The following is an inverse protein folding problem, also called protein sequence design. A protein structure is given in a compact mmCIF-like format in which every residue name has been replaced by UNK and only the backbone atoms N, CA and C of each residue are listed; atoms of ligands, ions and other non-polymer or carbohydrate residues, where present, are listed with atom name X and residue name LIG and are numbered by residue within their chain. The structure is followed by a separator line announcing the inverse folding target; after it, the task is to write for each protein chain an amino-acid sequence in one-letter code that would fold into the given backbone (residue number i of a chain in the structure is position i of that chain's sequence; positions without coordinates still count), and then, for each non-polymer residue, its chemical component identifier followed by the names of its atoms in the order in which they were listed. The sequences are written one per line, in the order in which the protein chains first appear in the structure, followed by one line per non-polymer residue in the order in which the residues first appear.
data_IF_575893578185
#
_entry.id   IF_575893578185
#
_cell.length_a   1.000
_cell.length_b   1.000
_cell.length_c   1.000
_cell.angle_alpha   90.00
_cell.angle_beta   90.00
_cell.angle_gamma   90.00
#
_symmetry.space_group_name_H-M   'P 1'
#
loop_
_entity.id
_entity.type
_entity.pdbx_description
1 polymer ?
#
# COMPACT_ATOMS: atom_id res chain seq x y z
N UNK A 1 7.42 -32.25 30.79
CA UNK A 1 8.29 -32.93 29.27
C UNK A 1 9.80 -33.09 29.27
N UNK A 2 10.04 -34.20 28.90
CA UNK A 2 11.61 -34.28 28.97
C UNK A 2 12.00 -32.87 27.90
N UNK A 3 12.81 -32.33 28.54
CA UNK A 3 13.92 -31.42 27.74
C UNK A 3 14.44 -31.92 27.09
N UNK A 4 14.48 -31.49 25.78
CA UNK A 4 15.41 -32.27 24.55
C UNK A 4 16.48 -30.99 23.81
N UNK A 5 17.27 -31.07 22.84
CA UNK A 5 18.00 -29.76 22.66
C UNK A 5 17.76 -28.74 22.00
N UNK A 6 16.43 -29.72 21.06
CA UNK A 6 15.55 -28.86 19.95
C UNK A 6 15.04 -27.87 20.58
N UNK A 7 14.63 -27.76 21.69
CA UNK A 7 13.34 -27.27 23.13
C UNK A 7 14.69 -25.50 23.09
N UNK A 8 15.81 -26.18 23.53
CA UNK A 8 16.99 -25.17 23.78
C UNK A 8 16.90 -24.54 22.43
N UNK A 9 17.18 -24.68 21.69
CA UNK A 9 17.31 -24.21 20.08
C UNK A 9 16.43 -23.35 20.00
N UNK A 10 14.97 -23.25 19.94
CA UNK A 10 14.11 -22.72 19.74
C UNK A 10 13.69 -21.70 20.61
N UNK A 11 13.97 -22.06 21.70
CA UNK A 11 13.94 -20.27 22.79
C UNK A 11 15.21 -19.51 22.46
N UNK A 12 16.47 -20.20 22.24
CA UNK A 12 17.43 -19.31 21.31
C UNK A 12 17.38 -18.31 20.35
N UNK A 13 16.80 -19.55 19.49
CA UNK A 13 15.80 -18.64 18.25
C UNK A 13 14.98 -17.56 18.26
N UNK A 14 14.23 -17.43 19.12
CA UNK A 14 13.03 -16.85 19.58
C UNK A 14 13.73 -14.98 19.97
N UNK A 15 15.15 -15.89 21.25
CA UNK A 15 15.18 -14.79 21.69
C UNK A 15 16.09 -13.70 20.85
N UNK A 16 16.86 -14.41 19.98
CA UNK A 16 17.47 -14.10 18.69
C UNK A 16 16.61 -13.48 17.59
N UNK A 17 15.67 -13.49 17.59
CA UNK A 17 14.35 -12.72 16.40
C UNK A 17 13.87 -11.44 18.01
N UNK A 18 14.53 -10.86 18.70
CA UNK A 18 13.88 -10.27 19.64
C UNK A 18 12.80 -10.43 20.64
N UNK A 19 12.11 -11.65 20.12
CA UNK A 19 10.86 -11.69 21.41
C UNK A 19 11.18 -12.14 22.73
N UNK A 20 10.19 -11.42 23.37
CA UNK A 20 10.33 -11.27 25.35
C UNK A 20 10.49 -12.83 25.72
N UNK A 21 11.89 -13.08 26.38
CA UNK A 21 11.61 -14.13 27.49
C UNK A 21 9.93 -14.70 27.89
N UNK A 22 9.01 -13.52 28.49
CA UNK A 22 7.66 -13.67 29.01
C UNK A 22 6.72 -14.13 27.50
N UNK A 23 6.67 -14.35 26.54
CA UNK A 23 6.24 -14.36 25.59
C UNK A 23 6.42 -15.53 25.29
N UNK A 24 7.97 -16.08 25.18
CA UNK A 24 8.29 -17.38 24.76
C UNK A 24 7.75 -18.72 25.74
N UNK A 25 7.40 -18.20 27.14
CA UNK A 25 7.29 -18.93 28.57
C UNK A 25 5.37 -18.86 28.06
N UNK A 26 4.65 -17.87 27.82
CA UNK A 26 4.15 -17.71 27.77
C UNK A 26 3.02 -18.58 26.13
N UNK A 27 4.03 -19.11 25.69
CA UNK A 27 3.59 -20.04 24.68
C UNK A 27 3.77 -21.11 24.54
N UNK A 28 5.04 -21.55 25.55
CA UNK A 28 5.32 -23.19 25.77
C UNK A 28 4.70 -23.36 27.11
N UNK A 29 3.89 -22.68 27.87
CA UNK A 29 2.63 -22.99 29.14
C UNK A 29 1.34 -23.42 28.19
N UNK A 30 1.29 -22.64 26.79
CA UNK A 30 -0.07 -23.19 26.34
C UNK A 30 0.24 -24.02 25.78
N UNK A 31 1.62 -25.24 25.57
CA UNK A 31 1.64 -26.23 25.33
C UNK A 31 1.62 -27.36 26.21
N UNK A 32 1.50 -26.75 27.54
CA UNK A 32 1.70 -27.62 28.62
C UNK A 32 3.22 -27.79 29.06
N UNK A 33 3.41 -26.76 29.05
CA UNK A 33 4.66 -26.75 29.44
C UNK A 33 4.80 -26.40 31.61
N UNK A 34 5.54 -27.12 32.17
CA UNK A 34 5.51 -26.43 33.88
C UNK A 34 6.74 -25.43 34.09
N UNK A 35 6.48 -24.44 35.31
CA UNK A 35 7.33 -23.57 35.19
C UNK A 35 8.92 -23.51 35.49
N UNK A 36 9.21 -25.08 36.36
CA UNK A 36 10.41 -25.84 37.12
C UNK A 36 10.81 -26.62 35.34
N UNK A 37 10.15 -26.72 34.52
CA UNK A 37 10.90 -26.90 33.36
C UNK A 37 11.22 -25.99 32.12
N UNK A 38 10.61 -24.43 32.57
CA UNK A 38 10.69 -23.38 31.81
C UNK A 38 12.12 -22.91 32.43
N UNK A 39 11.91 -22.88 33.47
CA UNK A 39 13.07 -22.19 34.23
C UNK A 39 14.43 -23.05 34.02
N UNK A 40 14.60 -24.46 33.96
CA UNK A 40 15.69 -25.23 33.50
C UNK A 40 16.01 -24.94 32.01
N UNK A 41 14.94 -24.86 31.21
CA UNK A 41 15.28 -25.06 29.34
C UNK A 41 15.56 -23.17 29.58
N UNK A 42 15.20 -22.17 30.15
CA UNK A 42 16.25 -21.47 29.90
C UNK A 42 17.02 -20.90 30.03
N UNK A 43 17.56 -21.51 31.36
CA UNK A 43 19.55 -21.69 32.05
C UNK A 43 19.66 -22.60 30.97
N UNK A 44 19.67 -23.51 30.72
CA UNK A 44 20.14 -24.18 29.63
C UNK A 44 20.67 -23.32 28.15
N UNK A 45 19.74 -22.60 27.46
CA UNK A 45 19.71 -21.61 26.66
C UNK A 45 20.83 -20.84 27.20
N UNK A 46 20.79 -20.19 28.22
CA UNK A 46 21.77 -18.88 28.42
C UNK A 46 23.01 -19.73 28.75
N UNK A 47 23.21 -20.69 29.31
CA UNK A 47 24.49 -21.63 29.64
C UNK A 47 25.99 -21.00 28.87
N UNK A 48 26.72 -20.67 29.28
CA UNK A 48 27.94 -20.17 28.93
C UNK A 48 29.00 -21.77 28.30
N UNK A 49 29.02 -22.26 27.37
CA UNK A 49 29.34 -23.83 26.84
C UNK A 49 28.80 -24.57 25.85
N UNK A 50 27.28 -24.19 26.11
CA UNK A 50 26.67 -25.03 25.37
C UNK A 50 26.48 -25.12 24.00
N UNK A 51 27.11 -24.53 23.36
CA UNK A 51 27.45 -23.82 22.06
C UNK A 51 28.47 -24.08 21.39
N UNK A 52 30.07 -24.60 22.26
CA UNK A 52 30.91 -24.93 21.42
C UNK A 52 31.38 -25.77 20.26
N UNK A 53 30.85 -26.75 20.15
CA UNK A 53 30.78 -27.48 18.77
C UNK A 53 29.82 -27.41 17.63
N UNK A 54 28.71 -26.42 17.91
CA UNK A 54 27.90 -26.74 17.04
C UNK A 54 27.44 -25.16 16.77
N UNK A 55 28.03 -24.26 17.22
CA UNK A 55 27.98 -22.71 16.77
C UNK A 55 29.12 -22.42 15.97
N UNK A 56 29.86 -23.33 15.40
CA UNK A 56 31.15 -23.48 14.60
C UNK A 56 30.59 -24.11 13.26
N UNK A 57 29.54 -24.54 13.19
CA UNK A 57 28.45 -24.83 11.80
C UNK A 57 27.17 -24.82 11.57
N UNK A 58 26.64 -23.52 12.85
CA UNK A 58 26.27 -22.52 12.55
C UNK A 58 26.41 -21.23 12.52
N UNK A 59 27.69 -20.76 12.53
CA UNK A 59 28.39 -19.75 12.14
C UNK A 59 28.89 -19.37 10.34
N UNK A 60 28.42 -20.72 10.10
CA UNK A 60 28.97 -20.79 8.46
C UNK A 60 27.31 -20.86 7.49
N UNK A 61 26.18 -21.25 8.31
CA UNK A 61 25.07 -21.50 7.69
C UNK A 61 24.23 -20.01 7.46
N UNK A 62 24.35 -19.88 6.41
CA UNK A 62 23.48 -18.39 5.85
C UNK A 62 22.06 -18.68 6.66
N UNK A 63 21.67 -17.73 7.00
CA UNK A 63 20.06 -17.28 7.50
C UNK A 63 19.10 -17.94 6.18
N UNK A 64 18.68 -18.67 6.29
CA UNK A 64 18.06 -19.13 5.50
C UNK A 64 16.81 -18.44 4.86
N UNK A 65 16.87 -17.62 3.96
CA UNK A 65 16.12 -16.41 2.89
C UNK A 65 14.76 -17.21 3.42
N UNK A 66 13.87 -16.64 4.36
CA UNK A 66 12.49 -16.98 4.01
C UNK A 66 11.55 -16.80 2.52
N UNK A 67 11.84 -17.80 1.63
CA UNK A 67 11.17 -17.45 0.19
C UNK A 67 9.68 -16.65 0.72
N UNK A 68 9.64 -16.15 -0.75
CA UNK A 68 8.62 -15.20 -1.01
C UNK A 68 7.33 -15.80 -1.00
N UNK A 69 6.27 -15.13 -0.40
CA UNK A 69 4.92 -16.24 -0.29
C UNK A 69 4.60 -16.39 -1.67
N UNK A 70 4.06 -17.90 -1.38
CA UNK A 70 3.06 -17.71 -3.03
C UNK A 70 1.84 -17.02 -3.37
N UNK A 71 1.33 -17.14 -4.30
CA UNK A 71 0.73 -16.43 -4.81
C UNK A 71 -0.86 -16.43 -3.98
N UNK A 72 -1.06 -18.02 -3.84
CA UNK A 72 -1.90 -18.80 -2.71
C UNK A 72 -2.17 -18.17 -1.56
N UNK A 73 -0.98 -17.91 -1.21
CA UNK A 73 -0.72 -17.17 0.15
C UNK A 73 -1.10 -15.69 0.40
N UNK A 74 -0.68 -15.40 -0.61
CA UNK A 74 -0.51 -13.55 -0.43
C UNK A 74 -2.28 -13.40 -0.42
N UNK A 75 -3.28 -14.02 -1.27
CA UNK A 75 -4.76 -13.52 -1.35
C UNK A 75 -5.00 -14.39 -0.16
N UNK A 76 -4.91 -15.69 0.27
CA UNK A 76 -5.72 -15.91 1.55
C UNK A 76 -5.17 -15.18 2.54
N UNK A 77 -4.25 -14.57 2.87
CA UNK A 77 -3.44 -13.71 3.71
C UNK A 77 -4.30 -11.94 4.02
N UNK A 78 -4.33 -11.93 2.71
CA UNK A 78 -5.38 -10.43 2.00
C UNK A 78 -6.23 -10.82 2.87
N UNK A 79 -7.01 -12.21 2.07
CA UNK A 79 -8.30 -12.41 2.39
C UNK A 79 -8.84 -12.65 3.97
N UNK A 80 -7.83 -12.97 4.71
CA UNK A 80 -7.71 -13.19 6.05
C UNK A 80 -7.88 -11.75 6.55
N UNK A 81 -7.31 -10.94 6.29
CA UNK A 81 -7.10 -9.09 6.61
C UNK A 81 -8.45 -8.94 6.59
N UNK A 82 -8.64 -8.81 5.46
CA UNK A 82 -10.24 -8.25 4.91
C UNK A 82 -11.03 -8.75 5.89
N UNK A 83 -11.25 -9.89 6.37
CA UNK A 83 -12.49 -10.44 6.96
C UNK A 83 -12.38 -9.98 8.39
N UNK A 84 -11.11 -9.88 8.94
CA UNK A 84 -11.40 -9.85 10.06
C UNK A 84 -10.97 -8.35 10.91
N UNK A 85 -10.56 -7.04 9.49
CA UNK A 85 -10.68 -6.35 10.04
C UNK A 85 -12.00 -5.43 9.06
N UNK A 86 -12.53 -6.12 8.43
CA UNK A 86 -13.54 -4.99 7.06
C UNK A 86 -14.26 -4.21 8.02
N UNK A 87 -14.50 -4.12 9.51
CA UNK A 87 -15.51 -3.58 9.63
C UNK A 87 -15.08 -2.07 10.44
N UNK A 88 -13.63 -2.11 10.15
CA UNK A 88 -12.56 -0.81 10.43
C UNK A 88 -12.40 -0.08 9.54
N UNK A 89 -11.99 -0.81 8.60
CA UNK A 89 -11.58 -0.56 6.85
C UNK A 89 -12.99 0.59 6.27
N UNK A 90 -14.03 -0.39 6.63
CA UNK A 90 -15.94 0.21 5.98
C UNK A 90 -15.75 1.23 6.62
N UNK A 91 -15.66 0.97 7.75
CA UNK A 91 -15.60 2.66 9.06
C UNK A 91 -14.93 4.08 8.35
N UNK A 92 -13.69 3.38 8.45
CA UNK A 92 -12.41 4.21 7.56
C UNK A 92 -13.12 4.83 6.50
N UNK A 93 -13.46 4.00 5.34
CA UNK A 93 -13.90 4.30 4.19
C UNK A 93 -14.90 4.61 4.59
N UNK A 94 -16.26 4.87 4.47
CA UNK A 94 -17.37 5.65 5.05
C UNK A 94 -17.18 6.99 5.69
N UNK A 95 -16.08 7.08 6.58
CA UNK A 95 -16.22 8.19 7.53
C UNK A 95 -15.63 9.12 6.80
N UNK A 96 -14.55 8.54 5.73
CA UNK A 96 -13.70 9.32 4.68
C UNK A 96 -14.12 10.11 3.58
N UNK A 97 -15.65 9.42 2.86
CA UNK A 97 -16.38 9.36 1.93
C UNK A 97 -17.24 10.75 2.25
N UNK A 98 -17.40 11.39 3.59
CA UNK A 98 -18.36 12.29 3.90
C UNK A 98 -17.86 13.49 3.69
N UNK A 99 -16.63 14.12 4.32
CA UNK A 99 -16.31 15.52 2.78
C UNK A 99 -16.28 15.37 2.19
N UNK A 100 -16.12 14.69 1.01
CA UNK A 100 -15.98 14.30 -0.79
C UNK A 100 -17.10 14.17 -0.79
N UNK A 101 -18.76 13.24 -0.21
CA UNK A 101 -19.85 13.97 -0.46
C UNK A 101 -20.07 15.39 -0.63
N UNK A 102 -19.89 15.48 0.80
CA UNK A 102 -20.07 17.47 1.00
C UNK A 102 -19.76 18.52 -0.18
N UNK A 103 -18.20 18.08 -0.73
CA UNK A 103 -17.57 18.85 -1.78
C UNK A 103 -18.25 18.38 -2.95
N UNK A 104 -18.92 16.96 -3.32
CA UNK A 104 -19.50 17.09 -4.72
C UNK A 104 -20.66 17.46 -4.52
N UNK A 105 -21.63 17.51 -3.55
CA UNK A 105 -23.01 18.18 -3.40
C UNK A 105 -22.50 19.69 -3.62
N UNK A 106 -21.75 20.61 -2.90
CA UNK A 106 -21.40 21.79 -3.12
C UNK A 106 -20.95 21.98 -4.78
N UNK A 107 -20.33 21.11 -5.26
CA UNK A 107 -20.04 20.95 -6.47
C UNK A 107 -21.16 21.21 -7.37
N UNK A 108 -22.16 19.83 -6.86
CA UNK A 108 -23.08 19.75 -8.20
C UNK A 108 -24.32 21.29 -8.01
N UNK A 109 -24.49 21.53 -6.61
CA UNK A 109 -25.24 22.82 -6.47
C UNK A 109 -24.85 23.85 -7.00
N UNK A 110 -23.78 24.20 -7.21
CA UNK A 110 -23.34 25.53 -8.00
C UNK A 110 -23.36 25.31 -9.64
N UNK A 111 -23.07 24.24 -9.96
CA UNK A 111 -23.20 24.06 -11.36
C UNK A 111 -24.89 23.91 -11.50
N UNK A 112 -25.77 23.27 -11.07
CA UNK A 112 -27.02 23.81 -10.92
C UNK A 112 -27.30 25.37 -11.24
N UNK A 113 -26.96 25.76 -10.35
CA UNK A 113 -27.29 27.29 -9.81
C UNK A 113 -26.90 28.22 -10.80
N UNK A 114 -25.81 27.57 -11.40
CA UNK A 114 -25.23 28.34 -13.01
C UNK A 114 -25.67 27.98 -14.27
N UNK A 115 -26.22 27.25 -14.47
CA UNK A 115 -27.16 26.29 -15.72
C UNK A 115 -28.49 27.37 -15.67
N UNK A 116 -29.32 27.15 -14.65
CA UNK A 116 -31.07 27.49 -14.33
C UNK A 116 -30.67 29.33 -14.50
N UNK A 117 -29.60 29.47 -13.78
CA UNK A 117 -29.54 31.31 -13.46
C UNK A 117 -28.83 32.07 -14.35
N UNK A 118 -28.27 31.55 -15.53
CA UNK A 118 -28.21 32.14 -16.70
C UNK A 118 -26.87 32.80 -16.68
N UNK A 119 -25.82 32.32 -15.66
CA UNK A 119 -24.13 33.23 -15.44
C UNK A 119 -23.70 32.93 -16.92
N UNK A 120 -23.93 34.12 -17.63
CA UNK A 120 -22.89 34.04 -18.85
C UNK A 120 -21.73 35.47 -17.98
N UNK A 121 -22.09 35.86 -17.01
CA UNK A 121 -21.06 36.72 -16.58
C UNK A 121 -19.88 36.65 -16.11
N UNK A 122 -18.82 37.20 -16.36
CA UNK A 122 -17.58 36.75 -15.99
C UNK A 122 -16.92 36.95 -14.84
N UNK A 123 -17.78 37.91 -14.36
CA UNK A 123 -17.73 38.73 -13.24
C UNK A 123 -17.75 38.07 -11.55
N UNK A 124 -18.39 37.03 -12.18
CA UNK A 124 -19.18 36.15 -10.70
C UNK A 124 -18.23 34.63 -11.93
N UNK A 125 -18.05 34.64 -12.82
CA UNK A 125 -16.96 33.16 -12.67
C UNK A 125 -15.63 33.08 -11.69
N UNK A 126 -15.08 34.08 -11.62
CA UNK A 126 -14.01 34.12 -11.37
C UNK A 126 -13.96 33.67 -9.30
N UNK A 127 -14.40 34.64 -8.79
CA UNK A 127 -14.83 33.90 -7.30
C UNK A 127 -15.09 32.74 -7.02
N UNK A 128 -15.85 32.02 -7.60
CA UNK A 128 -16.36 30.69 -8.00
C UNK A 128 -15.39 29.90 -8.15
N UNK A 129 -14.50 30.05 -9.21
CA UNK A 129 -13.33 29.07 -9.31
C UNK A 129 -11.99 28.87 -8.19
N UNK A 130 -12.14 30.03 -7.45
CA UNK A 130 -11.57 30.23 -6.39
C UNK A 130 -11.51 29.56 -5.16
N UNK A 131 -13.32 29.38 -5.11
CA UNK A 131 -14.19 28.46 -4.00
C UNK A 131 -13.94 27.27 -4.70
N UNK A 132 -13.94 26.92 -5.49
CA UNK A 132 -13.90 25.60 -6.37
C UNK A 132 -12.48 24.84 -6.30
N UNK A 133 -11.51 25.66 -6.73
CA UNK A 133 -9.86 24.95 -6.59
C UNK A 133 -9.76 25.05 -4.69
N UNK A 134 -10.18 26.04 -4.13
CA UNK A 134 -10.25 25.43 -2.31
C UNK A 134 -10.18 24.13 -2.13
N UNK A 135 -11.58 23.96 -2.45
CA UNK A 135 -13.07 22.76 -1.97
C UNK A 135 -12.42 21.46 -2.66
N UNK A 136 -11.50 21.79 -4.08
CA UNK A 136 -11.03 20.34 -4.30
C UNK A 136 -9.83 20.22 -4.00
N UNK A 137 -8.99 21.01 -3.24
CA UNK A 137 -7.91 21.01 -2.73
C UNK A 137 -7.96 20.56 -1.59
N UNK A 138 -9.72 20.70 -0.53
CA UNK A 138 -9.96 20.17 0.96
C UNK A 138 -9.82 18.65 0.63
N UNK A 139 -11.15 18.50 -0.46
CA UNK A 139 -11.37 17.24 -1.12
C UNK A 139 -10.12 16.12 -1.04
N UNK A 140 -9.42 16.43 -1.80
CA UNK A 140 -7.80 16.08 -2.19
C UNK A 140 -6.96 15.65 -0.67
N UNK A 141 -7.23 16.53 0.44
CA UNK A 141 -6.77 16.52 1.58
C UNK A 141 -7.24 15.30 2.22
N UNK A 142 -8.77 15.91 2.45
CA UNK A 142 -9.13 14.43 3.07
C UNK A 142 -9.31 13.21 2.31
N UNK A 143 -9.34 12.81 1.19
CA UNK A 143 -9.00 11.78 0.22
C UNK A 143 -7.65 11.14 1.09
N UNK A 144 -6.71 12.15 0.62
CA UNK A 144 -5.13 11.96 0.97
C UNK A 144 -5.25 11.26 2.98
N UNK A 145 -5.71 12.05 3.53
CA UNK A 145 -5.97 11.34 4.79
C UNK A 145 -7.19 9.79 5.12
N UNK A 146 -7.84 9.76 4.43
CA UNK A 146 -8.71 8.50 4.36
C UNK A 146 -7.60 7.80 3.71
N UNK A 147 -6.73 7.90 3.13
CA UNK A 147 -5.71 6.89 2.59
C UNK A 147 -4.59 6.28 2.91
N UNK A 148 -3.85 7.20 4.37
CA UNK A 148 -3.10 6.84 4.84
C UNK A 148 -3.85 6.28 5.81
N UNK A 149 -5.29 6.55 6.42
CA UNK A 149 -6.17 6.09 7.61
C UNK A 149 -6.09 4.64 7.23
N UNK A 150 -6.39 4.06 5.88
CA UNK A 150 -6.99 2.97 5.48
C UNK A 150 -5.47 1.71 5.55
N UNK A 151 -4.40 2.43 5.18
CA UNK A 151 -2.94 2.01 5.52
C UNK A 151 -2.53 1.55 7.23
N UNK A 152 -3.56 2.26 8.02
CA UNK A 152 -3.22 1.97 9.25
C UNK A 152 -4.32 0.93 9.93
N UNK A 153 -5.33 0.75 8.70
CA UNK A 153 -6.85 -0.29 9.33
C UNK A 153 -6.51 -1.51 9.10
N UNK A 154 -5.39 -1.74 8.03
CA UNK A 154 -5.22 -3.07 7.53
C UNK A 154 -3.93 -3.60 8.08
N UNK A 155 -3.48 -2.86 9.01
CA UNK A 155 -2.62 -3.40 10.35
C UNK A 155 -2.96 -4.03 11.33
N UNK A 156 -2.76 -4.99 11.80
CA UNK A 156 -3.25 -6.08 12.62
C UNK A 156 -2.62 -6.27 13.30
N UNK A 157 -0.75 -5.72 13.71
CA UNK A 157 0.24 -5.64 14.65
C UNK A 157 -0.65 -4.72 15.79
N UNK A 158 -1.13 -3.86 15.06
CA UNK A 158 -1.80 -2.52 16.33
C UNK A 158 -3.26 -2.79 16.90
N UNK A 159 -2.38 -3.52 17.78
CA UNK A 159 -3.93 -3.55 19.24
C UNK A 159 -4.89 -2.97 19.62
N UNK A 160 -6.30 -2.95 19.23
CA UNK A 160 -7.88 -2.17 19.77
C UNK A 160 -7.38 -1.06 18.17
N UNK A 161 -7.01 -1.29 17.24
CA UNK A 161 -6.74 -0.12 16.36
C UNK A 161 -8.31 -0.04 15.70
N UNK A 162 -9.06 1.29 15.96
CA UNK A 162 -10.55 1.46 15.55
C UNK A 162 -10.26 2.62 14.50
N UNK A 163 -11.55 2.62 14.25
CA UNK A 163 -11.67 3.34 13.12
C UNK A 163 -11.30 5.08 13.31
N UNK A 164 -11.48 5.56 14.48
CA UNK A 164 -10.79 7.04 15.02
C UNK A 164 -9.40 6.97 15.18
N UNK A 165 -8.79 5.52 15.57
CA UNK A 165 -7.57 5.44 15.97
C UNK A 165 -7.03 5.54 14.72
N UNK A 166 -7.13 4.68 13.99
CA UNK A 166 -6.60 4.89 12.38
C UNK A 166 -6.23 6.55 11.59
N UNK A 167 -7.57 7.08 11.60
CA UNK A 167 -7.46 8.59 11.73
C UNK A 167 -6.45 9.56 12.01
N UNK A 168 -6.02 9.48 14.02
CA UNK A 168 -5.62 10.03 14.65
C UNK A 168 -4.19 9.65 14.36
N UNK A 169 -3.81 8.22 13.89
CA UNK A 169 -2.34 7.87 13.48
C UNK A 169 -2.20 8.49 12.04
N UNK A 170 -2.97 8.35 11.72
CA UNK A 170 -2.77 8.96 9.77
C UNK A 170 -2.30 10.51 10.01
N UNK A 171 -3.09 11.44 10.79
CA UNK A 171 -2.59 12.70 10.89
C UNK A 171 -1.39 13.50 10.69
N UNK A 172 -0.39 12.47 11.13
CA UNK A 172 0.74 12.97 11.38
C UNK A 172 1.83 12.17 10.18
N UNK A 173 0.92 11.24 9.49
CA UNK A 173 1.65 10.57 7.82
C UNK A 173 0.83 11.42 6.89
N UNK A 174 -0.16 12.24 6.66
CA UNK A 174 -0.16 12.97 5.72
C UNK A 174 0.67 13.72 4.91
N UNK A 175 1.51 14.68 5.55
CA UNK A 175 2.47 15.29 4.61
C UNK A 175 3.58 14.57 4.30
N UNK A 176 4.13 13.23 5.03
CA UNK A 176 5.35 12.46 4.80
C UNK A 176 4.70 11.55 3.64
N UNK A 177 3.36 10.93 3.71
CA UNK A 177 2.42 10.45 2.60
C UNK A 177 2.72 11.33 1.48
N UNK A 178 2.13 12.58 1.45
CA UNK A 178 2.08 13.59 0.82
C UNK A 178 3.44 13.55 -0.39
N UNK A 179 4.65 13.78 0.57
CA UNK A 179 6.22 14.28 -0.42
C UNK A 179 6.32 12.88 -0.96
N UNK A 180 5.55 11.60 -0.29
CA UNK A 180 6.23 10.28 -0.98
C UNK A 180 5.70 10.12 -2.64
N UNK A 181 4.20 10.31 -2.38
CA UNK A 181 3.19 10.38 -3.21
C UNK A 181 4.06 11.08 -4.58
N UNK A 182 4.23 12.53 -4.28
CA UNK A 182 5.10 13.32 -5.03
C UNK A 182 6.30 12.97 -5.84
N UNK A 183 6.95 12.30 -4.86
CA UNK A 183 8.52 11.86 -5.03
C UNK A 183 8.00 10.39 -6.44
N UNK A 184 7.06 9.68 -5.80
CA UNK A 184 6.72 8.71 -6.82
C UNK A 184 6.14 8.94 -7.68
N UNK A 185 5.20 9.90 -8.33
CA UNK A 185 4.55 10.41 -9.17
C UNK A 185 5.71 11.08 -10.04
N UNK A 186 6.85 11.55 -9.72
CA UNK A 186 7.64 12.70 -10.24
C UNK A 186 8.58 11.32 -10.97
N UNK A 187 8.82 10.41 -10.21
CA UNK A 187 9.90 9.50 -10.88
C UNK A 187 9.16 8.60 -11.42
N UNK A 188 7.94 7.80 -11.52
CA UNK A 188 7.27 7.29 -12.06
C UNK A 188 7.10 7.94 -13.87
N UNK A 189 6.24 9.04 -13.82
CA UNK A 189 6.25 9.88 -15.03
C UNK A 189 7.43 10.19 -15.41
N UNK A 190 8.56 10.44 -15.14
CA UNK A 190 9.74 10.51 -15.76
C UNK A 190 10.20 9.48 -16.84
N UNK A 191 10.43 8.35 -15.69
CA UNK A 191 10.32 7.12 -16.30
C UNK A 191 9.44 6.75 -17.86
N UNK A 192 8.41 7.10 -17.51
CA UNK A 192 7.01 6.90 -18.62
C UNK A 192 7.51 7.93 -19.76
N UNK A 193 8.03 9.19 -19.50
CA UNK A 193 8.02 9.72 -20.53
C UNK A 193 9.35 9.80 -21.35
N UNK A 194 10.69 9.18 -20.44
CA UNK A 194 11.67 8.64 -21.57
C UNK A 194 11.09 7.67 -22.37
N UNK A 195 10.25 6.54 -21.69
CA UNK A 195 10.19 5.18 -22.45
C UNK A 195 8.79 4.48 -21.50
N UNK A 196 7.88 3.77 -22.01
CA UNK A 196 7.35 3.35 -21.28
C UNK A 196 7.62 2.04 -20.08
N UNK A 197 8.53 1.42 -20.76
CA UNK A 197 9.43 0.32 -19.35
C UNK A 197 10.00 1.20 -18.20
N UNK A 198 10.90 2.16 -18.14
CA UNK A 198 11.13 2.66 -17.28
C UNK A 198 10.36 2.68 -16.05
N UNK A 199 8.77 3.22 -16.28
CA UNK A 199 7.94 3.91 -15.80
C UNK A 199 7.68 2.83 -15.18
N UNK A 200 7.38 1.15 -15.64
CA UNK A 200 6.42 0.48 -15.04
C UNK A 200 7.72 0.00 -14.39
N UNK A 201 9.14 -0.06 -14.04
CA UNK A 201 10.02 -0.60 -13.61
C UNK A 201 9.97 0.10 -12.68
N UNK A 202 10.12 1.12 -12.50
CA UNK A 202 9.63 2.38 -11.45
C UNK A 202 8.85 1.84 -10.71
N UNK A 203 7.19 1.98 -11.12
CA UNK A 203 6.27 2.02 -10.45
C UNK A 203 6.16 0.77 -9.81
N UNK A 204 6.59 -0.84 -10.13
CA UNK A 204 6.86 -1.86 -9.15
C UNK A 204 7.59 -1.45 -8.01
N UNK A 205 9.16 -1.17 -8.46
CA UNK A 205 10.05 -0.83 -7.02
C UNK A 205 9.00 -0.01 -6.40
N UNK A 206 8.18 1.06 -6.68
CA UNK A 206 7.75 1.82 -5.53
C UNK A 206 6.61 1.45 -5.25
N UNK A 207 6.03 0.43 -5.52
CA UNK A 207 4.98 -0.11 -5.06
C UNK A 207 4.46 -0.32 -4.15
N UNK A 208 5.21 -0.25 -2.76
CA UNK A 208 5.10 -1.15 -1.25
C UNK A 208 5.70 0.50 -0.93
N UNK A 209 6.44 1.63 -1.36
CA UNK A 209 6.97 2.80 0.09
C UNK A 209 6.07 2.98 0.96
N UNK A 210 4.80 3.29 0.38
CA UNK A 210 3.54 3.85 1.42
C UNK A 210 3.75 2.56 3.12
N UNK A 211 4.08 1.60 2.84
CA UNK A 211 4.13 1.02 3.59
C UNK A 211 5.37 0.91 4.75
N UNK A 212 6.25 1.44 3.64
CA UNK A 212 7.23 1.40 4.75
C UNK A 212 7.29 2.43 5.28
N UNK A 213 6.88 3.24 4.90
CA UNK A 213 6.64 4.67 5.67
C UNK A 213 5.36 4.76 6.92
N UNK A 214 4.25 3.82 6.96
CA UNK A 214 3.67 3.56 7.68
C UNK A 214 3.97 2.29 8.96
N UNK A 215 4.99 1.68 8.55
CA UNK A 215 5.20 0.55 9.11
C UNK A 215 6.44 0.60 9.63
N UNK A 216 7.29 1.55 9.17
CA UNK A 216 8.67 1.47 9.22
C UNK A 216 9.26 2.76 9.85
N UNK A 217 8.22 3.91 9.67
CA UNK A 217 8.83 5.23 9.82
C UNK A 217 9.59 5.98 8.87
N UNK A 218 9.80 5.01 7.53
CA UNK A 218 10.88 5.93 6.89
C UNK A 218 10.39 6.90 5.81
N UNK A 219 10.77 7.90 5.75
CA UNK A 219 10.40 9.29 5.30
C UNK A 219 11.07 9.93 3.58
N UNK A 220 10.01 10.16 3.27
CA UNK A 220 10.49 10.82 1.89
C UNK A 220 11.81 9.73 0.95
N UNK A 221 12.93 10.42 0.69
CA UNK A 221 13.17 9.29 -0.39
C UNK A 221 13.91 8.00 0.21
N UNK A 222 13.98 7.85 1.66
CA UNK A 222 14.97 6.93 2.38
C UNK A 222 13.20 5.92 2.47
N UNK A 223 11.74 6.06 2.19
CA UNK A 223 11.22 5.25 2.51
C UNK A 223 11.43 4.66 0.82
N UNK A 224 11.55 5.54 -0.63
CA UNK A 224 11.79 4.98 -2.12
C UNK A 224 12.95 4.14 -2.08
N UNK A 225 14.01 4.34 -1.56
CA UNK A 225 15.21 3.83 -1.69
C UNK A 225 14.70 2.55 -0.95
N UNK A 226 14.49 2.11 -0.02
CA UNK A 226 13.98 0.96 1.31
C UNK A 226 13.31 -0.06 0.37
N UNK A 227 11.95 0.84 -0.55
CA UNK A 227 11.11 0.00 -1.37
C UNK A 227 11.94 -0.58 -2.94
N UNK A 228 12.72 -0.15 -3.17
CA UNK A 228 13.20 -0.74 -4.02
C UNK A 228 14.52 -1.40 -3.94
N UNK A 229 14.75 -1.35 -2.34
CA UNK A 229 15.51 -2.68 -1.85
C UNK A 229 14.96 -3.65 -1.43
N UNK A 230 13.74 -3.59 -0.82
CA UNK A 230 12.88 -4.92 -1.07
C UNK A 230 12.63 -5.69 -2.38
N UNK A 231 12.25 -4.83 -3.64
CA UNK A 231 11.88 -5.28 -5.03
C UNK A 231 12.67 -5.60 -5.53
N UNK A 232 14.23 -5.06 -5.23
CA UNK A 232 14.76 -5.42 -6.62
C UNK A 232 15.48 -6.81 -7.04
N UNK A 233 15.52 -7.55 -6.01
CA UNK A 233 15.75 -9.13 -5.92
C UNK A 233 15.06 -9.56 -6.37
N UNK A 234 12.94 -9.52 -6.69
CA UNK A 234 12.38 -9.44 -6.84
C UNK A 234 11.63 -9.45 -7.30
N UNK A 235 11.79 -8.61 -8.65
CA UNK A 235 11.23 -7.37 -9.66
C UNK A 235 10.28 -8.08 -10.20
N UNK A 236 10.39 -9.35 -11.14
CA UNK A 236 9.50 -9.50 -12.13
C UNK A 236 8.20 -11.05 -11.53
N UNK A 237 9.03 -11.22 -9.66
CA UNK A 237 8.13 -11.91 -8.64
C UNK A 237 6.97 -11.22 -8.35
N UNK A 238 7.25 -9.68 -8.23
CA UNK A 238 6.36 -8.67 -7.40
C UNK A 238 5.40 -8.21 -8.44
N UNK A 239 6.32 -8.30 -9.61
CA UNK A 239 4.82 -7.57 -10.99
C UNK A 239 3.91 -8.47 -11.33
N UNK A 240 4.54 -9.87 -11.76
CA UNK A 240 3.33 -10.84 -11.76
C UNK A 240 2.82 -11.08 -10.89
N UNK A 241 2.72 -10.57 -8.98
CA UNK A 241 2.15 -10.50 -8.02
C UNK A 241 1.35 -9.47 -7.79
N UNK A 242 1.65 -8.18 -8.58
CA UNK A 242 0.65 -7.31 -9.10
C UNK A 242 -0.56 -7.52 -10.12
N UNK A 243 0.39 -8.20 -11.31
CA UNK A 243 -0.56 -8.35 -12.41
C UNK A 243 -2.11 -9.48 -12.07
N UNK A 244 -1.50 -10.00 -11.14
CA UNK A 244 -2.06 -11.32 -10.56
C UNK A 244 -3.02 -10.39 -9.85
N UNK A 245 -2.87 -9.57 -8.97
CA UNK A 245 -3.92 -8.66 -8.36
C UNK A 245 -5.06 -8.37 -9.04
N UNK A 246 -4.58 -7.00 -10.16
CA UNK A 246 -4.67 -6.85 -11.12
C UNK A 246 -5.82 -7.16 -12.16
N UNK A 247 -6.10 -8.63 -12.25
CA UNK A 247 -6.34 -9.43 -13.34
C UNK A 247 -7.49 -10.05 -12.22
N UNK A 248 -7.76 -10.63 -10.87
CA UNK A 248 -8.77 -10.59 -10.10
C UNK A 248 -9.37 -9.46 -9.83
N UNK A 249 -8.83 -8.64 -10.19
CA UNK A 249 -9.94 -7.01 -9.59
C UNK A 249 -10.86 -6.25 -10.65
N UNK A 250 -10.03 -6.87 -11.96
CA UNK A 250 -10.78 -6.57 -13.09
C UNK A 250 -12.29 -7.96 -13.46
N UNK A 251 -11.36 -8.96 -12.72
CA UNK A 251 -12.38 -10.16 -13.37
C UNK A 251 -13.61 -10.15 -12.83
N UNK A 252 -13.39 -9.60 -11.04
CA UNK A 252 -14.76 -9.38 -10.23
C UNK A 252 -15.37 -8.57 -10.75
N UNK A 253 -15.15 -7.13 -11.63
CA UNK A 253 -15.75 -6.22 -11.94
C UNK A 253 -16.58 -6.27 -13.24
N UNK A 254 -15.92 -7.25 -14.28
CA UNK A 254 -16.61 -7.37 -15.50
C UNK A 254 -18.15 -8.53 -14.70
N UNK A 255 -17.51 -9.65 -14.23
CA UNK A 255 -18.53 -10.34 -13.20
C UNK A 255 -19.55 -10.00 -12.86
N UNK A 256 -19.35 -9.13 -11.99
CA UNK A 256 -20.18 -8.07 -11.42
C UNK A 256 -21.29 -7.43 -12.40
N UNK A 257 -20.54 -6.88 -13.20
CA UNK A 257 -21.19 -5.90 -14.14
C UNK A 257 -22.13 -6.62 -15.38
N UNK A 258 -21.56 -7.84 -15.46
CA UNK A 258 -22.30 -8.54 -16.28
C UNK A 258 -23.58 -9.63 -15.67
N UNK A 259 -23.39 -9.63 -14.31
CA UNK A 259 -24.38 -10.03 -13.70
C UNK A 259 -25.76 -9.36 -13.75
N UNK A 260 -25.44 -7.85 -13.04
CA UNK A 260 -26.25 -6.69 -12.83
C UNK A 260 -27.03 -6.40 -13.89
N UNK A 261 -26.37 -6.19 -15.39
CA UNK A 261 -26.76 -5.83 -16.46
C UNK A 261 -27.75 -7.42 -17.12
N UNK A 262 -27.50 -8.59 -17.05
CA UNK A 262 -28.43 -9.11 -17.00
C UNK A 262 -29.68 -8.95 -16.34
N UNK A 263 -29.65 -8.93 -14.54
CA UNK A 263 -30.65 -8.74 -14.20
C UNK A 263 -31.61 -7.24 -14.53
N UNK A 264 -31.11 -6.36 -14.69
CA UNK A 264 -31.79 -4.90 -15.37
C UNK A 264 -32.38 -5.25 -16.49
N UNK A 265 -31.74 -6.12 -17.40
CA UNK A 265 -32.39 -6.55 -18.65
C UNK A 265 -32.04 -4.81 -19.43
N UNK A 266 -30.86 -4.10 -18.99
CA UNK A 266 -29.88 -3.62 -19.83
C UNK A 266 -28.96 -3.91 -20.73
N UNK A 267 -29.34 -3.16 -21.79
CA UNK A 267 -28.45 -3.47 -22.90
C UNK A 267 -26.81 -3.32 -22.51
N UNK A 268 -26.07 -4.49 -22.55
CA UNK A 268 -24.67 -4.46 -22.42
C UNK A 268 -23.96 -3.38 -23.43
N UNK A 269 -24.85 -2.62 -24.99
CA UNK A 269 -23.83 -1.78 -25.37
C UNK A 269 -24.83 -0.33 -25.60
N UNK A 270 -25.73 -0.60 -24.38
CA UNK A 270 -25.91 1.08 -24.30
C UNK A 270 -24.87 1.83 -23.23
N UNK A 271 -25.22 2.86 -23.52
CA UNK A 271 -23.96 3.49 -22.59
C UNK A 271 -24.83 4.37 -21.34
N UNK A 272 -25.81 4.15 -20.85
CA UNK A 272 -27.12 4.19 -20.15
C UNK A 272 -26.91 3.04 -19.02
N UNK A 273 -26.38 3.84 -17.91
CA UNK A 273 -26.09 3.50 -16.83
C UNK A 273 -27.25 3.21 -15.85
N UNK A 274 -27.78 1.88 -15.56
CA UNK A 274 -29.47 2.36 -14.49
C UNK A 274 -28.63 2.71 -12.97
N UNK A 275 -29.55 2.60 -12.15
CA UNK A 275 -29.51 3.24 -10.89
C UNK A 275 -28.85 1.95 -10.26
N UNK A 276 -28.98 1.05 -10.23
CA UNK A 276 -28.33 -0.43 -9.99
C UNK A 276 -27.07 -0.82 -10.42
N UNK A 277 -26.53 -0.64 -11.54
CA UNK A 277 -25.50 -0.83 -11.93
C UNK A 277 -24.60 0.22 -11.39
N UNK A 278 -25.01 1.47 -10.51
CA UNK A 278 -24.36 2.48 -10.32
C UNK A 278 -23.97 1.83 -8.54
N UNK A 279 -24.96 1.44 -8.25
CA UNK A 279 -24.61 1.14 -6.90
C UNK A 279 -23.87 -0.28 -6.53
N UNK A 280 -24.00 -1.18 -7.91
CA UNK A 280 -23.09 -2.47 -7.68
C UNK A 280 -21.43 -1.66 -8.18
N UNK A 281 -21.33 -0.99 -9.13
CA UNK A 281 -20.07 -0.46 -9.14
C UNK A 281 -19.22 -0.01 -8.27
N UNK A 282 -20.24 1.08 -7.18
CA UNK A 282 -19.40 1.47 -5.91
C UNK A 282 -19.48 0.41 -5.04
N UNK A 283 -19.98 -0.40 -4.54
CA UNK A 283 -19.79 -1.51 -3.59
C UNK A 283 -18.88 -2.49 -4.32
N UNK A 284 -18.63 -2.98 -5.54
CA UNK A 284 -17.50 -3.00 -6.18
C UNK A 284 -16.03 -2.43 -5.75
N UNK A 285 -16.39 -1.36 -6.36
CA UNK A 285 -15.42 -0.56 -6.22
C UNK A 285 -14.34 -0.26 -4.38
N UNK A 286 -15.29 -0.39 -3.50
CA UNK A 286 -15.27 -0.16 -2.12
C UNK A 286 -14.57 -1.91 -1.53
N UNK A 287 -14.97 -2.88 -1.83
CA UNK A 287 -14.64 -3.79 -2.00
C UNK A 287 -13.09 -4.58 -2.40
N UNK A 288 -13.20 -4.07 -3.90
CA UNK A 288 -11.68 -4.47 -4.81
C UNK A 288 -10.82 -3.34 -3.49
N UNK A 289 -10.93 -1.86 -3.52
CA UNK A 289 -10.32 -0.85 -3.23
C UNK A 289 -9.72 -1.66 -1.57
N UNK A 290 -10.58 -2.05 -1.04
CA UNK A 290 -9.90 -3.07 0.51
C UNK A 290 -8.87 -3.97 0.34
N UNK A 291 -9.67 -4.64 -0.35
CA UNK A 291 -9.07 -5.83 -0.91
C UNK A 291 -7.62 -5.85 -1.23
N UNK A 292 -7.30 -4.73 -2.19
CA UNK A 292 -5.95 -4.62 -2.95
C UNK A 292 -5.16 -3.93 -1.57
N UNK A 293 -5.33 -2.88 -0.72
CA UNK A 293 -4.95 -2.42 0.19
C UNK A 293 -4.03 -3.90 1.32
N UNK A 294 -5.48 -4.50 1.40
CA UNK A 294 -4.75 -5.67 1.95
C UNK A 294 -3.94 -6.85 1.23
N UNK A 295 -4.08 -6.98 0.38
CA UNK A 295 -3.25 -7.58 -0.45
C UNK A 295 -1.60 -6.80 -1.05
N UNK A 296 -1.34 -5.57 -1.05
CA UNK A 296 0.14 -5.01 -0.99
C UNK A 296 0.42 -5.19 0.24
N UNK A 297 -0.55 -4.57 1.27
CA UNK A 297 -0.09 -4.61 2.81
C UNK A 297 0.78 -6.10 3.11
N UNK A 298 -0.13 -7.50 2.85
CA UNK A 298 0.29 -8.97 2.47
C UNK A 298 1.86 -8.93 1.66
N UNK A 299 1.81 -8.44 0.20
CA UNK A 299 3.05 -8.63 -0.04
C UNK A 299 4.34 -7.43 0.45
N UNK A 300 4.10 -6.61 0.89
CA UNK A 300 5.23 -6.00 1.72
C UNK A 300 5.77 -6.66 2.51
N UNK A 301 4.47 -7.55 3.53
CA UNK A 301 5.01 -8.29 5.02
C UNK A 301 6.44 -9.15 4.19
N UNK A 302 5.90 -9.85 3.05
CA UNK A 302 6.63 -10.93 2.84
C UNK A 302 7.32 -10.70 2.05
N UNK A 303 8.04 -9.32 1.80
CA UNK A 303 8.84 -8.95 0.76
C UNK A 303 9.72 -8.22 2.07
N UNK A 304 9.34 -8.02 3.07
CA UNK A 304 9.95 -7.65 4.14
C UNK A 304 10.59 -8.83 4.96
N UNK A 305 10.23 -9.58 5.06
CA UNK A 305 10.22 -10.85 5.93
C UNK A 305 10.96 -11.90 5.53
N UNK A 306 10.93 -11.72 4.11
CA UNK A 306 12.33 -12.38 3.12
C UNK A 306 13.84 -11.48 2.86
N UNK A 307 13.30 -10.01 3.17
CA UNK A 307 14.87 -9.57 2.88
C UNK A 307 15.35 -8.42 4.55
N UNK A 308 15.26 -9.83 5.56
CA UNK A 308 15.68 -8.97 6.68
C UNK A 308 16.91 -7.65 6.68
N UNK A 309 17.33 -7.99 6.17
CA UNK A 309 18.95 -7.21 5.81
C UNK A 309 18.67 -5.81 5.40
N UNK A 310 17.71 -5.68 4.90
CA UNK A 310 17.18 -4.64 4.64
C UNK A 310 16.51 -3.49 5.38
N UNK A 311 15.98 -4.26 6.63
CA UNK A 311 15.50 -3.84 7.71
C UNK A 311 16.19 -2.97 8.54
N UNK A 312 17.48 -3.34 8.83
CA UNK A 312 18.68 -3.05 9.97
C UNK A 312 19.63 -1.84 8.84
N UNK A 313 19.59 -1.95 7.38
CA UNK A 313 20.28 -1.16 7.08
C UNK A 313 19.42 0.65 7.18
N UNK A 314 20.42 1.46 7.59
CA UNK A 314 20.45 2.75 7.52
C UNK A 314 20.43 3.50 6.55
N UNK A 315 21.10 3.15 5.81
CA UNK A 315 22.67 3.66 4.40
C UNK A 315 21.86 3.55 3.81
N UNK A 316 21.73 4.65 2.61
CA UNK A 316 21.58 4.91 1.44
C UNK A 316 22.53 4.69 0.04
N UNK A 317 21.61 3.42 -0.55
CA UNK A 317 21.81 3.11 -2.16
C UNK A 317 22.55 4.74 -2.66
N UNK A 318 23.32 4.96 -2.73
CA UNK A 318 24.10 6.54 -3.17
C UNK A 318 23.52 6.47 -4.88
N UNK A 319 23.48 5.32 -5.55
CA UNK A 319 23.54 5.00 -7.13
C UNK A 319 21.62 4.86 -7.30
N UNK A 320 20.86 4.22 -6.02
CA UNK A 320 19.66 4.57 -6.38
C UNK A 320 18.96 5.96 -5.91
N UNK A 321 19.36 6.52 -5.50
CA UNK A 321 18.79 8.29 -4.75
C UNK A 321 19.55 8.75 -6.52
N UNK A 322 20.44 9.03 -7.14
CA UNK A 322 20.62 10.08 -8.55
C UNK A 322 20.02 9.25 -9.42
N UNK A 323 19.49 8.03 -9.20
CA UNK A 323 18.55 7.31 -10.88
C UNK A 323 17.13 8.35 -10.49
N UNK A 324 17.02 8.10 -9.38
CA UNK A 324 15.67 8.95 -8.48
C UNK A 324 14.97 10.16 -8.59
N UNK A 325 16.34 11.08 -8.80
CA UNK A 325 16.35 12.18 -9.28
C UNK A 325 16.77 12.77 -10.84
N UNK A 326 17.81 12.15 -11.52
CA UNK A 326 17.57 12.17 -12.91
C UNK A 326 16.73 11.82 -13.98
N UNK A 327 16.10 11.04 -13.67
CA UNK A 327 14.84 10.27 -14.63
C UNK A 327 13.73 11.48 -15.08
N UNK A 328 13.27 11.92 -13.65
CA UNK A 328 12.35 12.96 -13.47
C UNK A 328 13.15 14.55 -14.14
N UNK A 329 13.80 14.78 -13.77
CA UNK A 329 14.61 16.17 -14.09
C UNK A 329 14.85 15.96 -15.83
N UNK A 330 15.21 15.06 -16.43
CA UNK A 330 15.40 14.37 -17.66
C UNK A 330 14.07 14.30 -18.41
N UNK A 331 13.12 13.98 -17.92
CA UNK A 331 11.68 13.69 -18.13
C UNK A 331 10.48 15.70 -18.42
N UNK A 332 10.83 16.08 -17.50
CA UNK A 332 10.30 17.46 -17.15
C UNK A 332 11.42 18.38 -18.19
N UNK A 333 12.44 18.03 -18.51
CA UNK A 333 13.61 18.83 -19.04
C UNK A 333 12.49 18.60 -20.79
N UNK A 334 12.52 17.13 -21.13
CA UNK A 334 11.98 16.96 -22.30
C UNK A 334 10.53 17.80 -22.41
N UNK A 335 9.51 17.71 -21.96
CA UNK A 335 8.36 18.01 -21.44
C UNK A 335 8.40 19.68 -21.81
N UNK A 336 9.34 20.41 -20.90
CA UNK A 336 9.40 22.14 -21.21
C UNK A 336 9.71 22.43 -22.80
N UNK A 337 11.30 21.64 -23.33
CA UNK A 337 11.95 21.54 -24.54
C UNK A 337 10.78 21.34 -25.78
N UNK A 338 9.68 20.25 -25.50
CA UNK A 338 8.52 20.27 -26.54
C UNK A 338 7.50 21.60 -26.32
N UNK A 339 7.46 21.84 -25.21
CA UNK A 339 6.53 23.15 -24.99
C UNK A 339 7.03 24.43 -25.94
N UNK A 340 7.85 24.47 -25.28
CA UNK A 340 8.75 26.13 -26.16
C UNK A 340 9.44 25.58 -27.49
N UNK A 341 9.70 24.46 -28.17
CA UNK A 341 9.61 24.32 -29.40
C UNK A 341 8.80 24.38 -30.80
N UNK A 342 7.72 24.21 -29.58
CA UNK A 342 5.84 24.36 -30.75
C UNK A 342 6.16 23.13 -31.18
N UNK A 343 6.72 22.23 -31.11
CA UNK A 343 6.82 20.81 -32.04
C UNK A 343 6.32 19.94 -30.68
N UNK A 344 4.61 20.04 -30.34
CA UNK A 344 4.07 19.23 -29.81
C UNK A 344 3.38 17.84 -31.27
N UNK A 345 4.32 17.07 -31.19
CA UNK A 345 3.56 15.66 -31.98
C UNK A 345 2.00 15.94 -31.65
N UNK A 346 1.46 16.02 -32.93
CA UNK A 346 -0.24 16.18 -32.78
C UNK A 346 -0.46 14.77 -32.28
N UNK A 347 -1.33 14.63 -31.30
CA UNK A 347 -1.61 13.66 -30.55
C UNK A 347 -2.82 12.92 -31.45
N UNK A 348 -2.90 11.37 -32.03
CA UNK A 348 -3.86 11.69 -32.97
C UNK A 348 -5.33 11.19 -32.39
N UNK A 349 -5.37 12.03 -31.39
CA UNK A 349 -6.87 12.12 -30.49
C UNK A 349 -7.51 13.69 -31.34
N UNK A 350 -7.66 12.88 -32.46
CA UNK A 350 -8.48 13.77 -33.38
C UNK A 350 -9.96 13.51 -32.19
N UNK A 351 -11.07 14.13 -31.81
CA UNK A 351 -11.97 14.29 -31.04
C UNK A 351 -13.10 14.01 -32.44
N UNK A 352 -14.00 13.55 -32.96
CA UNK A 352 -14.45 14.05 -33.99
C UNK A 352 -16.01 14.59 -33.16
N UNK A 353 -16.34 15.76 -33.13
CA UNK A 353 -17.32 16.64 -33.40
C UNK A 353 -18.36 15.89 -33.71
#
# INVERSE_FOLDING_TARGET
MPISPEHSTYVRTQLARGVSPESIKDVLRAKGWTEDSLDTLFLEAFAPGAGSHETAALSGAPIAAVPLASLGDLFTRAWGILKKRFWVMLGVGALGLVPLMIVGAAVSAVVVMGFFGGLTNIAIANPMFLGFGALAILAALAALWMGVALLFAVRDDITGNTVFGSYALARSYVFPMLWIALLSILVVWGGIMLVVIPGIIAAVWLSVSRFVLVVEDARGMKALAKSKAYVSGNWWAVLLRLGALAAVTISISLAVNMILGLISGADPSSKDMTPLQNIGDVVVSIVTSFYSVAYLYALYISLRDAHPEVRTKTEHSNGALTWFILVPLVGVAIVAALLFNGTMPQLPFTFGA
#
